data_IF_757884460982
#
_entry.id   IF_757884460982
#
_cell.length_a   1.000
_cell.length_b   1.000
_cell.length_c   1.000
_cell.angle_alpha   90.00
_cell.angle_beta   90.00
_cell.angle_gamma   90.00
#
_symmetry.space_group_name_H-M   'P 1'
#
loop_
_entity.id
_entity.type
_entity.pdbx_description
1 polymer ?
#
# COMPACT_ATOMS: atom_id res chain seq x y z
N UNK A 1 -7.53 6.24 14.55
CA UNK A 1 -7.61 6.90 13.01
C UNK A 1 -8.55 6.55 12.50
N UNK A 2 -8.56 6.98 11.79
CA UNK A 2 -9.59 7.59 10.89
C UNK A 2 -9.27 8.04 9.19
N UNK A 3 -9.76 7.19 7.85
CA UNK A 3 -8.84 7.09 6.54
C UNK A 3 -10.27 7.81 5.91
N UNK A 4 -9.77 8.53 5.17
CA UNK A 4 -10.97 9.38 3.89
C UNK A 4 -10.37 8.63 2.63
N UNK A 5 -11.30 7.79 2.27
CA UNK A 5 -10.87 7.24 0.81
C UNK A 5 -11.15 8.12 -0.56
N UNK A 6 -10.14 7.68 -1.71
CA UNK A 6 -10.81 8.06 -2.87
C UNK A 6 -12.24 8.58 -3.03
N UNK A 7 -13.05 7.67 -3.15
CA UNK A 7 -14.56 7.49 -3.29
C UNK A 7 -15.11 8.65 -2.56
N UNK A 8 -14.22 9.21 -1.55
CA UNK A 8 -14.91 10.12 0.30
C UNK A 8 -15.55 9.48 0.68
N UNK A 9 -15.40 7.91 1.08
CA UNK A 9 -15.86 6.79 2.53
C UNK A 9 -15.21 7.36 3.43
N UNK A 10 -15.61 7.34 4.70
CA UNK A 10 -13.99 7.25 5.26
C UNK A 10 -14.37 5.69 6.24
N UNK A 11 -13.22 5.37 5.93
CA UNK A 11 -13.03 3.63 7.06
C UNK A 11 -11.97 3.73 8.09
N UNK A 12 -12.97 2.85 9.15
CA UNK A 12 -11.80 2.54 10.09
C UNK A 12 -10.73 1.37 9.79
N UNK A 13 -9.75 1.85 10.31
CA UNK A 13 -8.55 0.72 10.47
C UNK A 13 -9.22 -0.14 11.14
N UNK A 14 -8.86 -1.55 11.21
CA UNK A 14 -9.04 -2.90 12.32
C UNK A 14 -7.53 -2.69 12.94
N UNK A 15 -6.70 -2.25 12.80
CA UNK A 15 -4.96 -2.30 13.17
C UNK A 15 -4.21 -2.06 12.36
N UNK A 16 -2.84 -1.77 12.19
CA UNK A 16 -1.77 -1.85 11.93
C UNK A 16 -0.81 -2.76 12.00
N UNK A 17 -0.51 -3.25 11.20
CA UNK A 17 0.65 -4.39 10.96
C UNK A 17 2.17 -3.50 10.71
N UNK A 18 3.14 -4.10 12.09
CA UNK A 18 4.07 -3.02 11.73
C UNK A 18 5.52 -4.30 11.54
N UNK A 19 6.33 -3.78 10.87
CA UNK A 19 7.39 -4.29 10.64
C UNK A 19 7.44 -5.40 9.84
N UNK A 20 6.54 -5.43 8.74
CA UNK A 20 6.30 -6.08 7.60
C UNK A 20 7.12 -6.54 6.28
N UNK A 21 8.20 -7.21 6.46
CA UNK A 21 9.20 -7.41 5.57
C UNK A 21 8.46 -7.33 3.84
N UNK A 22 8.45 -6.92 2.76
CA UNK A 22 8.02 -7.06 1.40
C UNK A 22 8.94 -7.19 0.86
N UNK A 23 8.43 -8.25 0.13
CA UNK A 23 9.92 -8.52 -1.22
C UNK A 23 9.34 -7.87 -2.84
N UNK A 24 10.20 -6.64 -2.83
CA UNK A 24 9.71 -6.47 -4.90
C UNK A 24 10.88 -6.79 -5.38
N UNK A 25 10.30 -7.73 -6.61
CA UNK A 25 11.53 -7.89 -7.58
C UNK A 25 13.03 -8.76 -6.37
N UNK A 26 13.99 -8.37 -6.47
CA UNK A 26 15.32 -8.33 -5.55
C UNK A 26 15.47 -7.83 -4.22
N UNK A 27 14.78 -6.92 -4.12
CA UNK A 27 14.63 -5.91 -2.92
C UNK A 27 13.47 -6.43 -1.20
N UNK A 28 14.26 -6.14 -0.51
CA UNK A 28 13.44 -6.58 0.53
C UNK A 28 12.50 -4.99 1.80
N UNK A 29 11.89 -4.47 1.89
CA UNK A 29 11.67 -3.47 2.29
C UNK A 29 10.87 -3.95 3.77
N UNK A 30 11.17 -3.30 4.40
CA UNK A 30 10.32 -3.13 6.30
C UNK A 30 9.07 -1.89 6.21
N UNK A 31 8.24 -2.48 6.12
CA UNK A 31 6.80 -1.34 5.87
C UNK A 31 5.82 -1.57 7.20
N UNK A 32 5.10 -1.14 7.62
CA UNK A 32 3.99 -0.91 8.22
C UNK A 32 2.52 -1.17 7.23
N UNK A 33 1.91 -1.78 7.64
CA UNK A 33 0.39 -1.83 6.70
C UNK A 33 -0.69 -0.96 7.77
N UNK A 34 -1.52 -0.67 7.27
CA UNK A 34 -3.27 -0.31 7.76
C UNK A 34 -3.77 -1.37 7.36
N UNK A 35 -4.63 -2.57 8.41
CA UNK A 35 -5.30 -3.16 7.94
C UNK A 35 -6.74 -2.51 8.33
N UNK A 36 -7.70 -3.14 7.00
CA UNK A 36 -9.15 -2.30 6.24
C UNK A 36 -9.75 -3.39 6.36
N UNK A 37 -11.40 -2.89 7.16
CA UNK A 37 -12.28 -3.97 7.19
C UNK A 37 -13.00 -3.37 5.23
N UNK A 38 -13.15 -4.23 4.53
CA UNK A 38 -13.78 -4.01 2.77
C UNK A 38 -14.34 -5.26 2.57
N UNK A 39 -15.31 -5.13 1.65
CA UNK A 39 -16.25 -6.09 1.17
C UNK A 39 -14.80 -6.58 -0.16
N UNK A 40 -14.51 -7.72 -0.01
CA UNK A 40 -13.84 -8.58 -0.38
C UNK A 40 -14.24 -8.65 -2.16
N UNK A 41 -13.98 -7.85 -2.45
CA UNK A 41 -13.67 -8.90 -4.32
C UNK A 41 -12.62 -9.21 -4.22
N UNK A 42 -12.57 -10.19 -5.39
CA UNK A 42 -11.85 -11.56 -5.78
C UNK A 42 -10.20 -11.11 -5.55
N UNK A 43 -9.62 -9.50 -5.62
CA UNK A 43 -8.36 -9.31 -6.13
C UNK A 43 -8.13 -8.34 -4.50
N UNK A 44 -7.66 -8.91 -3.25
CA UNK A 44 -6.94 -8.09 -2.16
C UNK A 44 -6.38 -7.18 -2.00
N UNK A 45 -6.46 -6.05 -2.37
CA UNK A 45 -5.88 -5.03 -3.22
C UNK A 45 -4.90 -4.18 -2.40
N UNK A 46 -3.85 -4.32 -1.97
CA UNK A 46 -2.59 -3.94 -1.41
C UNK A 46 -2.26 -2.34 -2.51
N UNK A 47 -2.89 -1.57 -1.62
CA UNK A 47 -2.43 -0.05 -1.32
C UNK A 47 -0.94 -0.07 -1.18
N UNK A 48 -0.31 0.29 -1.80
CA UNK A 48 0.92 0.76 -1.78
C UNK A 48 1.30 2.37 -1.87
N UNK A 49 1.35 2.99 -0.82
CA UNK A 49 0.88 4.43 -0.55
C UNK A 49 2.37 5.01 -0.89
N UNK A 50 2.00 6.36 -0.88
CA UNK A 50 3.30 7.13 -1.38
C UNK A 50 4.86 7.06 -0.70
N UNK A 51 4.39 6.58 0.88
CA UNK A 51 5.59 6.49 1.99
C UNK A 51 6.37 4.92 1.50
N UNK A 52 5.53 4.22 0.56
CA UNK A 52 6.36 2.76 0.51
C UNK A 52 7.19 3.31 -0.80
N UNK A 53 6.45 3.78 -1.38
CA UNK A 53 7.47 4.43 -2.89
C UNK A 53 8.85 5.25 -2.40
N UNK A 54 8.55 6.20 -1.44
CA UNK A 54 9.56 7.10 -1.46
C UNK A 54 10.87 6.27 -0.76
N UNK A 55 10.60 5.14 -0.11
CA UNK A 55 10.91 4.11 1.01
C UNK A 55 12.55 3.30 -0.32
N UNK A 56 11.57 3.31 -1.24
CA UNK A 56 12.64 2.66 -2.39
C UNK A 56 12.89 3.55 -3.38
N UNK A 57 12.69 4.68 -3.67
CA UNK A 57 12.92 5.51 -4.44
C UNK A 57 12.42 5.54 -5.45
N UNK A 58 11.02 4.68 -5.67
CA UNK A 58 10.82 4.48 -6.96
C UNK A 58 10.24 5.04 -8.34
N UNK A 59 10.82 4.89 -8.94
CA UNK A 59 10.23 5.82 -10.22
C UNK A 59 8.81 4.90 -10.97
N UNK A 60 7.98 5.84 -11.01
CA UNK A 60 6.54 5.39 -11.63
C UNK A 60 6.29 5.83 -12.48
N UNK A 61 6.30 4.76 -13.84
CA UNK A 61 5.88 4.74 -15.45
C UNK A 61 4.30 5.00 -15.70
N UNK A 62 3.65 6.21 -15.32
CA UNK A 62 2.29 6.59 -15.65
C UNK A 62 1.80 5.83 -16.97
N UNK A 63 2.59 5.83 -18.08
CA UNK A 63 2.10 5.29 -19.50
C UNK A 63 2.03 3.87 -19.48
N UNK A 64 3.17 3.72 -19.25
CA UNK A 64 3.12 1.76 -19.22
C UNK A 64 2.63 0.89 -18.25
N UNK A 65 2.20 1.67 -16.87
CA UNK A 65 1.97 1.09 -15.87
C UNK A 65 2.54 0.33 -14.83
N UNK A 66 4.13 0.68 -14.68
CA UNK A 66 5.25 0.15 -14.83
C UNK A 66 5.78 0.87 -13.28
N UNK A 67 6.35 0.33 -12.40
CA UNK A 67 7.12 0.61 -11.40
C UNK A 67 8.68 0.34 -11.37
N UNK A 68 10.19 0.95 -11.30
CA UNK A 68 11.20 0.61 -10.63
C UNK A 68 11.44 1.13 -9.42
N UNK A 69 11.95 -0.31 -8.65
CA UNK A 69 12.32 0.36 -7.33
C UNK A 69 13.91 -0.37 -7.43
#
# INVERSE_FOLDING_TARGET
>A
MRLLMADRTVKRPIGVLHDVLVKVESFIFPIDFVILDCEVDFEVPIILGRPFLATGCTLVDMEKGQMKF
#
